data_IF_399494526636
#
_entry.id   IF_399494526636
#
_cell.length_a   1.000
_cell.length_b   1.000
_cell.length_c   1.000
_cell.angle_alpha   90.00
_cell.angle_beta   90.00
_cell.angle_gamma   90.00
#
_symmetry.space_group_name_H-M   'P 1'
#
loop_
_entity.id
_entity.type
_entity.pdbx_description
1 polymer ?
#
# COMPACT_ATOMS: atom_id res chain seq x y z
N UNK A 1 -10.64 7.16 13.28
CA UNK A 1 -12.10 8.06 13.47
C UNK A 1 -11.72 8.60 12.63
N UNK A 2 -10.45 9.71 12.41
CA UNK A 2 -10.62 10.76 11.33
C UNK A 2 -10.95 10.27 9.86
N UNK A 3 -10.34 9.15 9.16
CA UNK A 3 -10.93 8.90 8.03
C UNK A 3 -12.60 8.67 7.72
N UNK A 4 -13.38 8.20 9.18
CA UNK A 4 -14.46 7.89 8.32
C UNK A 4 -15.34 9.13 8.45
N UNK A 5 -14.93 10.37 9.23
CA UNK A 5 -15.24 11.86 9.11
C UNK A 5 -15.73 12.19 7.89
N UNK A 6 -14.20 11.75 6.91
CA UNK A 6 -13.77 12.50 5.42
C UNK A 6 -14.63 11.56 4.88
N UNK A 7 -15.17 10.10 5.04
CA UNK A 7 -15.78 9.79 4.01
C UNK A 7 -17.00 10.17 3.83
N UNK A 8 -17.85 10.25 5.18
CA UNK A 8 -19.07 10.80 5.96
C UNK A 8 -19.51 12.35 4.80
N UNK A 9 -18.69 13.34 5.20
CA UNK A 9 -18.79 14.02 3.84
C UNK A 9 -18.55 14.58 2.71
N UNK A 10 -17.54 13.49 2.57
CA UNK A 10 -17.51 13.28 0.68
C UNK A 10 -19.05 13.14 0.06
N UNK A 11 -19.89 12.23 0.78
CA UNK A 11 -20.90 11.57 0.44
C UNK A 11 -22.19 12.65 0.63
N UNK A 12 -22.28 13.54 1.65
CA UNK A 12 -23.12 14.00 1.61
C UNK A 12 -22.99 15.49 1.16
N UNK A 13 -21.59 16.08 0.40
CA UNK A 13 -21.27 16.59 -0.35
C UNK A 13 -22.24 15.81 -1.91
N UNK A 14 -22.03 15.21 -1.86
CA UNK A 14 -22.38 14.74 -3.30
C UNK A 14 -23.73 14.41 -3.35
N UNK A 15 -24.63 13.75 -2.57
CA UNK A 15 -25.96 13.95 -2.10
C UNK A 15 -26.64 15.32 -2.04
N UNK A 16 -26.59 16.60 -2.03
CA UNK A 16 -27.00 17.42 -1.58
C UNK A 16 -26.57 18.76 -2.40
N UNK A 17 -25.51 18.55 -2.99
CA UNK A 17 -24.78 19.76 -3.84
C UNK A 17 -25.37 19.89 -5.18
N UNK A 18 -26.25 20.62 -5.51
CA UNK A 18 -27.16 21.00 -6.84
C UNK A 18 -25.97 21.28 -7.76
N UNK A 19 -24.72 21.72 -7.51
CA UNK A 19 -23.45 21.98 -8.11
C UNK A 19 -22.75 20.97 -8.85
N UNK A 20 -23.17 20.59 -10.25
CA UNK A 20 -22.34 19.61 -10.61
C UNK A 20 -20.91 19.49 -10.54
N UNK A 21 -20.26 20.84 -10.63
CA UNK A 21 -18.81 20.78 -10.46
C UNK A 21 -18.15 20.39 -9.26
N UNK A 22 -19.05 20.50 -8.20
CA UNK A 22 -18.98 19.96 -7.06
C UNK A 22 -19.08 18.62 -6.55
N UNK A 23 -20.57 18.12 -7.15
CA UNK A 23 -20.62 16.76 -7.50
C UNK A 23 -18.86 16.14 -8.02
N UNK A 24 -18.80 16.29 -9.30
CA UNK A 24 -17.70 15.88 -9.88
C UNK A 24 -16.30 15.88 -9.16
N UNK A 25 -16.08 16.77 -8.94
CA UNK A 25 -14.46 17.30 -7.67
C UNK A 25 -14.88 15.74 -6.97
N UNK A 26 -15.93 15.93 -5.97
CA UNK A 26 -16.13 15.14 -4.98
C UNK A 26 -16.10 13.43 -5.37
N UNK A 27 -16.98 13.11 -6.26
CA UNK A 27 -16.94 11.83 -6.55
C UNK A 27 -15.37 11.24 -7.05
N UNK A 28 -14.73 12.01 -7.61
CA UNK A 28 -12.81 12.31 -7.75
C UNK A 28 -12.92 11.95 -6.77
N UNK A 29 -12.59 13.15 -5.94
CA UNK A 29 -12.09 12.64 -4.51
C UNK A 29 -12.55 11.13 -3.94
N UNK A 30 -13.70 10.61 -4.14
CA UNK A 30 -14.16 9.22 -3.63
C UNK A 30 -13.75 8.13 -3.96
N UNK A 31 -13.31 8.35 -5.50
CA UNK A 31 -12.77 7.21 -6.03
C UNK A 31 -11.01 7.33 -5.96
N UNK A 32 -10.28 8.87 -5.64
CA UNK A 32 -8.77 8.35 -5.52
C UNK A 32 -8.87 7.12 -3.45
N UNK A 33 -9.86 7.95 -2.75
CA UNK A 33 -9.68 7.63 -1.15
C UNK A 33 -10.29 6.24 -1.40
N UNK A 34 -11.00 5.96 -2.26
CA UNK A 34 -11.03 4.44 -2.16
C UNK A 34 -10.23 3.72 -3.13
N UNK A 35 -9.21 3.85 -3.75
CA UNK A 35 -7.93 3.74 -4.24
C UNK A 35 -6.91 3.48 -3.44
N UNK A 36 -6.65 4.39 -2.78
CA UNK A 36 -5.50 4.56 -1.58
C UNK A 36 -6.24 3.41 -0.36
N UNK A 37 -7.27 3.66 -0.06
CA UNK A 37 -8.13 2.47 0.94
C UNK A 37 -8.21 1.02 0.37
N UNK A 38 -8.06 0.74 -0.99
CA UNK A 38 -7.53 -0.87 -1.53
C UNK A 38 -5.98 -1.00 -1.44
N UNK A 39 -5.07 -0.44 -2.01
CA UNK A 39 -3.75 -0.14 -2.00
C UNK A 39 -3.41 -0.45 -0.11
N UNK A 40 -3.47 0.60 0.82
CA UNK A 40 -3.44 0.10 1.97
C UNK A 40 -3.57 -1.21 2.29
N UNK A 41 -5.19 -1.72 2.41
CA UNK A 41 -5.29 -3.47 2.45
C UNK A 41 -4.97 -4.01 2.01
N UNK A 42 -4.67 -4.34 0.52
CA UNK A 42 -3.75 -5.07 -0.01
C UNK A 42 -2.20 -4.76 0.47
N UNK A 43 -1.49 -4.08 0.80
CA UNK A 43 -0.48 -3.61 1.34
C UNK A 43 -0.12 -4.71 3.15
N UNK A 44 -1.16 -4.15 3.92
CA UNK A 44 -1.74 -4.62 5.19
C UNK A 44 -1.22 -6.37 5.15
N UNK A 45 -1.95 -7.11 3.88
CA UNK A 45 -2.33 -8.55 4.01
C UNK A 45 -1.19 -8.98 3.74
N UNK A 46 0.18 -8.06 2.34
CA UNK A 46 1.33 -9.03 2.29
C UNK A 46 1.90 -9.12 3.39
N UNK A 47 2.05 -7.65 4.33
CA UNK A 47 3.02 -7.87 4.75
C UNK A 47 2.50 -8.43 6.02
N UNK A 48 1.46 -8.74 6.43
CA UNK A 48 1.05 -9.80 7.48
C UNK A 48 1.32 -11.01 7.04
N UNK A 49 1.49 -11.48 6.11
CA UNK A 49 1.49 -12.70 5.37
C UNK A 49 3.07 -13.14 5.34
N UNK A 50 3.70 -12.05 5.64
CA UNK A 50 5.46 -11.75 5.64
C UNK A 50 5.91 -12.09 7.04
N UNK A 51 5.14 -11.25 7.58
CA UNK A 51 5.43 -11.28 8.88
C UNK A 51 5.49 -12.41 9.56
N UNK A 52 3.84 -13.06 9.71
CA UNK A 52 3.96 -14.46 10.05
C UNK A 52 4.89 -15.52 9.40
N UNK A 53 5.33 -15.18 8.54
CA UNK A 53 6.30 -16.08 7.42
C UNK A 53 7.87 -16.15 8.65
N UNK A 54 7.93 -15.29 9.63
CA UNK A 54 9.27 -14.91 10.80
C UNK A 54 10.72 -15.13 10.17
N UNK A 55 10.37 -14.41 8.75
CA UNK A 55 11.77 -14.34 7.53
C UNK A 55 13.06 -13.94 8.59
N UNK A 56 14.18 -15.13 8.76
CA UNK A 56 15.36 -14.85 9.52
C UNK A 56 16.11 -14.25 8.52
N UNK A 57 16.46 -12.97 8.90
CA UNK A 57 17.56 -11.79 8.76
C UNK A 57 18.86 -12.21 9.48
N UNK A 58 20.12 -12.01 8.60
CA UNK A 58 21.47 -12.51 8.76
C UNK A 58 22.01 -11.07 8.39
N UNK A 59 22.07 -9.89 9.24
CA UNK A 59 23.39 -9.06 8.82
C UNK A 59 24.60 -9.12 8.05
N UNK A 60 25.28 -10.22 7.95
CA UNK A 60 26.59 -10.43 7.32
C UNK A 60 25.80 -11.04 6.03
N UNK A 61 24.79 -11.21 5.41
CA UNK A 61 24.63 -11.19 3.67
C UNK A 61 24.53 -10.09 3.37
N UNK A 62 24.45 -8.70 4.10
CA UNK A 62 24.50 -7.94 3.59
C UNK A 62 22.93 -7.26 2.68
N UNK A 63 22.83 -6.03 2.77
CA UNK A 63 21.50 -5.02 2.37
C UNK A 63 20.84 -6.20 1.10
N UNK A 64 21.68 -6.42 -0.27
CA UNK A 64 20.64 -6.83 -0.85
C UNK A 64 20.30 -8.27 -0.80
N UNK A 65 21.14 -8.97 0.00
CA UNK A 65 20.13 -10.45 0.09
C UNK A 65 19.46 -10.12 0.95
N UNK A 66 19.14 -9.06 2.52
CA UNK A 66 18.18 -9.17 2.99
C UNK A 66 17.13 -8.39 2.27
N UNK A 67 17.13 -7.30 1.56
CA UNK A 67 15.94 -6.71 0.57
C UNK A 67 15.15 -7.76 -0.15
N UNK A 68 15.91 -8.71 -0.47
CA UNK A 68 15.02 -9.67 -1.41
C UNK A 68 14.20 -10.33 -0.22
N UNK A 69 15.19 -11.23 0.49
CA UNK A 69 14.55 -11.86 1.24
C UNK A 69 13.39 -11.42 2.72
N UNK A 70 13.47 -10.52 2.80
CA UNK A 70 12.24 -9.50 3.31
C UNK A 70 10.98 -9.59 2.90
N UNK A 71 11.40 -9.73 1.56
CA UNK A 71 10.30 -9.39 0.15
C UNK A 71 9.69 -11.32 -0.08
N UNK A 72 10.11 -11.90 0.63
CA UNK A 72 9.84 -13.81 0.06
C UNK A 72 9.41 -14.36 1.09
N UNK A 73 8.15 -14.92 1.11
CA UNK A 73 7.37 -15.55 2.25
C UNK A 73 8.05 -16.76 2.03
N UNK A 74 7.80 -17.62 3.42
CA UNK A 74 8.41 -19.33 3.43
C UNK A 74 7.52 -20.10 2.31
N UNK A 75 6.63 -19.26 1.91
CA UNK A 75 6.33 -20.12 1.37
C UNK A 75 6.75 -19.97 -0.38
N UNK A 76 7.65 -19.18 -0.65
CA UNK A 76 8.13 -19.12 -2.10
C UNK A 76 7.44 -17.73 -3.01
N UNK A 77 6.73 -17.13 -2.19
CA UNK A 77 5.92 -16.75 -3.13
C UNK A 77 7.07 -15.13 -2.24
N UNK A 78 6.62 -14.29 -3.61
CA UNK A 78 7.46 -12.67 -3.36
C UNK A 78 6.65 -11.53 -3.37
N UNK A 79 6.20 -10.43 -2.17
CA UNK A 79 5.66 -9.83 -2.30
C UNK A 79 6.25 -8.37 -2.05
N UNK A 80 6.34 -7.87 -3.28
CA UNK A 80 6.93 -6.50 -3.64
C UNK A 80 6.64 -5.01 -2.74
N UNK A 81 6.59 -5.75 -1.63
CA UNK A 81 5.84 -4.82 -0.20
C UNK A 81 7.25 -3.38 -0.10
N UNK A 82 8.24 -3.56 -0.48
CA UNK A 82 9.67 -2.36 -0.23
C UNK A 82 9.39 -1.24 -1.58
N UNK A 83 10.29 -0.18 -1.47
CA UNK A 83 10.05 0.68 -2.58
C UNK A 83 11.82 0.66 -2.88
N UNK A 84 11.62 1.18 -4.43
CA UNK A 84 13.04 0.34 -4.90
C UNK A 84 13.97 -0.76 -4.97
N UNK A 85 12.95 -1.71 -4.82
CA UNK A 85 13.75 -2.69 -4.82
C UNK A 85 14.90 -3.20 -6.40
N UNK A 86 14.05 -2.91 -7.27
CA UNK A 86 15.00 -2.94 -8.42
C UNK A 86 16.45 -2.24 -8.19
N UNK A 87 16.38 -1.22 -7.81
CA UNK A 87 17.50 -0.11 -7.80
C UNK A 87 18.32 -0.71 -6.49
N UNK A 88 18.30 -1.20 -5.46
CA UNK A 88 18.75 -1.62 -4.86
C UNK A 88 19.45 -2.81 -5.01
N UNK A 89 18.68 -4.06 -5.70
CA UNK A 89 18.97 -5.03 -6.45
C UNK A 89 19.98 -5.12 -7.84
N UNK A 90 20.15 -3.57 -8.19
CA UNK A 90 20.72 -3.93 -9.16
C UNK A 90 22.07 -4.21 -9.22
N UNK A 91 23.35 -4.67 -9.78
CA UNK A 91 24.73 -5.08 -9.94
C UNK A 91 25.06 -3.06 -10.01
N UNK A 92 26.39 -3.34 -9.27
CA UNK A 92 27.16 -2.13 -9.65
C UNK A 92 27.83 -2.54 -10.71
N UNK A 93 28.01 -1.50 -11.82
CA UNK A 93 28.60 -1.33 -12.89
C UNK A 93 30.52 -1.31 -12.50
#
# INVERSE_FOLDING_TARGET
>A
MKISYKKLWVLLMIDHSQNAREVAASTKRKEKLQKQLKECRDYDEMIAHLALSRIKLDLDDGVKVNYRKLQTAGDGKFYEVLADSKNIMAKEK
#
